data_IF_715615058549
#
_entry.id   IF_715615058549
#
_cell.length_a   1.000
_cell.length_b   1.000
_cell.length_c   1.000
_cell.angle_alpha   90.00
_cell.angle_beta   90.00
_cell.angle_gamma   90.00
#
_symmetry.space_group_name_H-M   'P 1'
#
loop_
_entity.id
_entity.type
_entity.pdbx_description
1 polymer ?
#
# COMPACT_ATOMS: atom_id res chain seq x y z
N UNK A 1 6.78 -24.39 11.79
CA UNK A 1 8.15 -23.71 11.86
C UNK A 1 9.46 -24.33 12.13
N UNK A 2 9.33 -25.93 12.29
CA UNK A 2 10.55 -26.27 12.73
C UNK A 2 11.15 -26.29 11.62
N UNK A 3 10.74 -27.04 10.25
CA UNK A 3 11.24 -27.26 9.22
C UNK A 3 12.50 -26.20 8.49
N UNK A 4 10.91 -25.41 8.87
CA UNK A 4 11.54 -23.58 8.33
C UNK A 4 13.45 -23.70 8.55
N UNK A 5 13.14 -23.96 10.18
CA UNK A 5 14.72 -23.54 11.15
C UNK A 5 15.40 -24.69 10.60
N UNK A 6 15.35 -25.62 10.75
CA UNK A 6 15.93 -26.80 10.33
C UNK A 6 17.00 -26.70 9.19
N UNK A 7 15.90 -26.44 8.32
CA UNK A 7 16.35 -25.93 6.75
C UNK A 7 17.53 -24.64 6.41
N UNK A 8 17.50 -24.13 8.03
CA UNK A 8 18.65 -23.05 7.87
C UNK A 8 17.49 -21.59 7.12
N UNK A 9 16.24 -21.57 7.43
CA UNK A 9 16.00 -20.59 6.94
C UNK A 9 16.11 -19.19 7.60
N UNK A 10 16.63 -18.12 6.62
CA UNK A 10 17.10 -16.27 7.13
C UNK A 10 16.03 -16.05 7.31
N UNK A 11 14.88 -15.77 6.93
CA UNK A 11 13.49 -15.09 6.65
C UNK A 11 12.35 -15.97 6.33
N UNK A 12 11.27 -15.40 7.28
CA UNK A 12 10.00 -16.04 6.65
C UNK A 12 9.40 -14.95 5.68
N UNK A 13 8.65 -15.01 4.83
CA UNK A 13 7.28 -14.31 4.29
C UNK A 13 6.39 -14.95 4.09
N UNK A 14 5.20 -14.19 4.50
CA UNK A 14 3.97 -14.56 4.18
C UNK A 14 3.09 -13.85 3.42
N UNK A 15 2.70 -14.13 2.10
CA UNK A 15 1.96 -13.57 1.14
C UNK A 15 0.50 -14.29 1.30
N UNK A 16 -0.17 -14.00 2.05
CA UNK A 16 -2.06 -14.10 2.27
C UNK A 16 -1.78 -12.47 2.97
N UNK A 17 -3.85 -12.94 3.64
CA UNK A 17 -4.33 -11.76 4.29
C UNK A 17 -3.67 -12.02 6.00
N UNK A 18 -4.55 -11.40 6.67
CA UNK A 18 -4.15 -11.30 7.99
C UNK A 18 -5.11 -12.59 8.82
N UNK A 19 -5.91 -12.93 7.84
CA UNK A 19 -7.39 -14.04 8.08
C UNK A 19 -6.79 -14.84 7.02
N UNK A 20 -7.03 -16.53 7.23
CA UNK A 20 -6.75 -16.82 8.59
C UNK A 20 -5.91 -17.36 9.94
N UNK A 21 -4.83 -16.31 10.17
CA UNK A 21 -3.93 -16.53 10.72
C UNK A 21 -2.76 -16.74 10.27
N UNK A 22 -2.26 -15.48 9.31
CA UNK A 22 -0.88 -15.22 8.89
C UNK A 22 -0.17 -14.87 9.96
N UNK A 23 -0.52 -13.97 10.62
CA UNK A 23 0.41 -13.44 11.94
C UNK A 23 0.94 -14.34 13.36
N UNK A 24 -0.48 -15.24 12.99
CA UNK A 24 0.06 -16.14 13.93
C UNK A 24 1.24 -17.10 13.85
N UNK A 25 1.76 -17.15 12.86
CA UNK A 25 3.29 -17.61 12.38
C UNK A 25 4.30 -16.78 12.90
N UNK A 26 3.87 -15.52 13.37
CA UNK A 26 5.73 -14.65 13.79
C UNK A 26 4.77 -14.84 15.08
N UNK A 27 4.04 -15.09 15.99
CA UNK A 27 3.56 -15.73 17.56
C UNK A 27 4.69 -17.38 18.01
N UNK A 28 4.23 -18.28 16.56
CA UNK A 28 5.06 -19.26 16.62
C UNK A 28 6.59 -19.33 16.54
N UNK A 29 7.28 -18.43 15.63
CA UNK A 29 8.59 -18.23 15.44
C UNK A 29 9.01 -17.69 16.77
N UNK A 30 8.91 -17.15 17.88
CA UNK A 30 9.38 -16.91 19.10
C UNK A 30 9.81 -17.95 20.06
N UNK A 31 9.22 -18.82 19.85
CA UNK A 31 9.66 -20.56 20.12
C UNK A 31 10.71 -21.13 19.43
N UNK A 32 11.13 -20.82 17.78
CA UNK A 32 11.53 -21.45 17.09
C UNK A 32 12.75 -20.76 16.91
N UNK A 33 12.54 -19.32 16.58
CA UNK A 33 13.51 -18.45 16.42
C UNK A 33 13.93 -17.42 17.71
N UNK A 34 14.42 -17.45 18.75
CA UNK A 34 14.28 -16.73 19.92
C UNK A 34 15.01 -15.20 19.36
N UNK A 35 14.88 -14.23 20.20
CA UNK A 35 15.42 -12.60 19.98
C UNK A 35 16.91 -13.11 20.01
N UNK A 36 17.13 -12.14 19.41
CA UNK A 36 19.00 -12.33 18.66
C UNK A 36 19.20 -13.25 17.34
N UNK A 37 18.28 -14.19 16.94
CA UNK A 37 18.76 -14.42 15.97
C UNK A 37 18.15 -13.91 14.60
N UNK A 38 17.81 -12.78 14.34
CA UNK A 38 17.75 -11.74 13.08
C UNK A 38 17.11 -11.81 12.71
N UNK A 39 16.21 -13.39 12.85
CA UNK A 39 15.40 -13.84 11.68
C UNK A 39 13.98 -12.56 10.83
N UNK A 40 13.90 -12.25 10.24
CA UNK A 40 12.43 -11.33 10.46
C UNK A 40 11.55 -11.94 9.74
N UNK A 41 10.51 -11.82 9.74
CA UNK A 41 9.14 -11.80 9.27
C UNK A 41 8.86 -10.90 8.40
N UNK A 42 8.70 -10.93 7.01
CA UNK A 42 8.11 -10.69 6.27
C UNK A 42 6.79 -10.66 5.53
N UNK A 43 5.91 -9.81 4.90
CA UNK A 43 4.85 -10.71 4.19
C UNK A 43 4.27 -8.86 3.04
N UNK A 44 3.37 -9.22 2.35
CA UNK A 44 2.57 -8.24 1.90
C UNK A 44 1.75 -7.40 2.44
N UNK A 45 0.97 -6.41 1.55
CA UNK A 45 -0.55 -5.82 1.99
C UNK A 45 -1.20 -6.41 2.95
N UNK A 46 -1.46 -7.22 2.44
CA UNK A 46 -2.19 -8.16 3.53
C UNK A 46 -2.54 -8.20 4.81
N UNK A 47 -1.28 -8.01 5.39
CA UNK A 47 -0.59 -7.83 6.71
C UNK A 47 -0.56 -6.49 7.47
N UNK A 48 -0.20 -5.51 6.52
CA UNK A 48 0.22 -4.48 6.84
C UNK A 48 -0.53 -3.30 7.24
N UNK A 49 -0.06 -3.03 8.63
CA UNK A 49 -1.25 -1.92 9.28
C UNK A 49 -2.30 -2.41 9.64
N UNK A 50 -2.74 -3.90 9.97
CA UNK A 50 -3.76 -4.35 10.33
C UNK A 50 -3.84 -4.55 11.92
N UNK A 51 -4.43 -3.96 12.55
CA UNK A 51 -4.21 -4.46 13.97
C UNK A 51 -4.72 -5.90 14.59
N UNK A 52 -5.39 -6.67 13.68
CA UNK A 52 -5.75 -8.02 13.78
C UNK A 52 -4.40 -9.30 13.44
N UNK A 53 -3.26 -8.46 12.71
CA UNK A 53 -2.25 -8.78 12.84
C UNK A 53 -1.39 -9.15 13.57
N UNK A 54 -1.36 -7.52 14.00
CA UNK A 54 -0.28 -6.99 15.62
C UNK A 54 -0.81 -7.93 16.72
N UNK A 55 -2.47 -8.09 16.70
CA UNK A 55 -2.76 -8.59 18.03
C UNK A 55 -2.85 -10.48 17.90
N UNK A 56 -2.62 -11.18 16.73
CA UNK A 56 -2.70 -12.38 16.27
C UNK A 56 -0.86 -12.74 16.67
N UNK A 57 0.39 -11.56 16.48
CA UNK A 57 1.75 -12.05 16.93
C UNK A 57 1.85 -11.48 18.17
N UNK A 58 0.85 -10.72 18.64
CA UNK A 58 1.17 -10.51 20.36
C UNK A 58 2.47 -9.76 20.72
N UNK A 59 3.23 -10.55 21.86
CA UNK A 59 4.53 -9.75 22.34
C UNK A 59 5.43 -9.90 20.97
N UNK A 60 5.55 -10.87 19.97
CA UNK A 60 6.47 -10.73 19.13
C UNK A 60 6.08 -9.96 17.72
N UNK A 61 5.36 -8.64 17.69
CA UNK A 61 4.31 -8.52 16.32
C UNK A 61 5.68 -7.06 16.23
N UNK A 62 6.69 -6.71 17.17
CA UNK A 62 7.90 -5.76 16.73
C UNK A 62 8.74 -6.51 15.83
N UNK A 63 8.73 -5.98 14.65
CA UNK A 63 10.05 -5.92 13.41
C UNK A 63 9.10 -7.02 12.65
N UNK A 64 7.57 -6.84 12.50
CA UNK A 64 7.19 -7.59 11.54
C UNK A 64 7.09 -6.99 10.24
N UNK A 65 7.85 -6.68 9.09
CA UNK A 65 8.14 -5.62 7.82
C UNK A 65 6.82 -6.62 7.10
N UNK A 66 6.33 -5.68 6.25
CA UNK A 66 5.12 -5.25 5.09
C UNK A 66 5.49 -4.38 3.90
N UNK A 67 5.40 -5.02 2.98
CA UNK A 67 5.93 -4.55 1.31
C UNK A 67 4.25 -4.30 1.29
N UNK A 68 3.86 -2.99 0.51
CA UNK A 68 2.43 -2.16 0.14
C UNK A 68 2.99 -1.36 -0.83
N UNK A 69 2.47 -1.82 -2.28
CA UNK A 69 2.42 -1.51 -4.05
C UNK A 69 2.31 -0.15 -3.58
N UNK A 70 2.14 0.62 -2.95
CA UNK A 70 1.73 2.17 -3.21
C UNK A 70 3.02 3.00 -2.59
N UNK A 71 2.39 4.47 -3.08
CA UNK A 71 3.19 5.29 -2.52
C UNK A 71 2.38 5.83 -1.47
N UNK A 72 3.49 5.98 -0.30
CA UNK A 72 3.18 6.64 1.23
C UNK A 72 2.73 7.80 0.90
N UNK A 73 1.14 8.51 1.07
CA UNK A 73 0.90 9.79 0.62
C UNK A 73 1.28 10.66 1.80
N UNK A 74 1.49 10.17 3.11
CA UNK A 74 1.79 10.55 4.18
C UNK A 74 3.38 11.14 4.11
N UNK A 75 4.24 10.81 3.08
CA UNK A 75 5.58 11.23 2.82
C UNK A 75 5.88 12.01 1.68
N UNK A 76 4.30 12.87 1.11
CA UNK A 76 4.73 13.68 0.03
C UNK A 76 3.96 14.94 0.73
N UNK A 77 4.69 15.90 0.90
CA UNK A 77 4.64 16.90 0.88
C UNK A 77 3.57 17.82 -0.01
N UNK A 78 3.40 17.67 -1.08
CA UNK A 78 2.10 17.87 -1.90
C UNK A 78 1.10 17.32 -1.47
N UNK A 79 0.53 15.87 -0.47
CA UNK A 79 -0.67 15.37 -0.04
C UNK A 79 -0.80 15.96 1.10
N UNK A 80 -0.09 17.20 1.78
CA UNK A 80 -0.47 17.62 3.42
C UNK A 80 -1.66 18.29 3.19
N UNK A 81 -2.08 19.21 2.62
CA UNK A 81 -3.02 19.99 2.36
C UNK A 81 -4.31 18.59 2.01
N UNK A 82 -4.52 17.89 1.16
CA UNK A 82 -5.11 16.99 0.82
C UNK A 82 -5.87 16.13 2.06
N UNK A 83 -4.78 15.96 2.47
CA UNK A 83 -5.03 14.88 3.58
C UNK A 83 -5.38 15.35 5.54
N UNK A 84 -5.01 16.82 5.23
CA UNK A 84 -5.59 17.87 6.09
C UNK A 84 -7.01 17.62 6.04
N UNK A 85 -7.57 18.48 4.78
CA UNK A 85 -8.66 17.99 4.20
C UNK A 85 -9.78 17.69 4.49
N UNK A 86 -9.18 16.24 4.40
CA UNK A 86 -9.34 14.76 4.22
C UNK A 86 -10.01 14.76 5.77
N UNK A 87 -9.06 14.80 6.80
CA UNK A 87 -8.93 14.61 8.14
C UNK A 87 -10.07 15.50 8.75
N UNK A 88 -10.29 16.83 8.10
CA UNK A 88 -10.58 17.80 9.02
C UNK A 88 -12.39 17.27 8.49
N UNK A 89 -12.56 16.52 7.41
CA UNK A 89 -14.41 16.57 7.04
C UNK A 89 -14.53 15.34 7.42
N UNK A 90 -13.84 14.05 7.43
CA UNK A 90 -14.16 13.00 7.70
C UNK A 90 -14.01 12.56 9.01
N UNK A 91 -12.80 13.36 10.25
CA UNK A 91 -12.61 12.72 11.23
C UNK A 91 -11.09 11.96 11.12
N UNK A 92 -9.98 11.99 12.51
CA UNK A 92 -8.92 12.23 11.90
C UNK A 92 -8.47 10.73 12.21
N UNK A 93 -8.79 9.67 12.47
CA UNK A 93 -7.60 8.64 12.78
C UNK A 93 -8.35 7.04 12.38
N UNK A 94 -9.77 6.79 12.16
CA UNK A 94 -10.22 5.29 11.56
C UNK A 94 -10.33 4.95 10.23
N UNK A 95 -10.36 6.76 9.80
CA UNK A 95 -11.25 7.00 7.97
C UNK A 95 -10.28 7.21 7.07
N UNK A 96 -9.15 7.28 7.84
CA UNK A 96 -7.77 7.64 6.96
C UNK A 96 -6.31 6.64 7.07
N UNK A 97 -6.70 6.02 6.23
CA UNK A 97 -5.17 4.58 5.81
C UNK A 97 -4.94 4.97 4.46
N UNK A 98 -3.60 4.06 4.56
CA UNK A 98 -2.84 4.17 3.10
C UNK A 98 -3.71 3.88 1.93
N UNK A 99 -4.69 3.47 1.76
CA UNK A 99 -5.02 3.63 0.17
C UNK A 99 -6.51 4.73 0.37
N UNK A 100 -6.53 6.24 1.40
CA UNK A 100 -7.44 7.00 1.48
C UNK A 100 -7.05 7.69 0.11
N UNK A 101 -5.73 7.97 -0.05
CA UNK A 101 -5.32 9.16 -1.20
C UNK A 101 -4.95 8.19 -2.58
N UNK A 102 -4.92 7.22 -2.72
CA UNK A 102 -4.88 6.29 -3.71
C UNK A 102 -6.52 6.21 -3.95
N UNK A 103 -7.28 5.99 -3.46
CA UNK A 103 -8.65 6.35 -3.89
C UNK A 103 -8.69 7.41 -4.32
N UNK A 104 -8.49 8.77 -3.97
CA UNK A 104 -9.01 10.15 -3.96
C UNK A 104 -8.26 10.23 -5.46
N UNK A 105 -6.71 9.60 -5.60
CA UNK A 105 -5.78 9.43 -7.19
C UNK A 105 -6.83 8.95 -8.15
N UNK A 106 -7.43 8.00 -7.84
CA UNK A 106 -8.71 7.19 -9.23
C UNK A 106 -9.54 7.58 -9.07
N UNK A 107 -10.13 8.61 -8.47
CA UNK A 107 -11.54 9.36 -8.58
C UNK A 107 -10.73 10.92 -9.27
N UNK A 108 -9.29 11.13 -9.09
CA UNK A 108 -9.18 12.62 -10.05
C UNK A 108 -9.06 11.79 -11.25
N UNK A 109 -8.68 10.38 -11.78
CA UNK A 109 -8.18 10.09 -12.91
C UNK A 109 -9.56 9.99 -13.76
N UNK A 110 -10.57 9.40 -12.69
CA UNK A 110 -11.18 9.44 -13.76
C UNK A 110 -12.56 10.70 -14.00
N UNK A 111 -12.42 11.32 -13.12
CA UNK A 111 -12.95 13.30 -13.76
C UNK A 111 -12.34 13.52 -14.55
N UNK A 112 -10.61 12.96 -14.56
CA UNK A 112 -10.12 14.12 -15.87
C UNK A 112 -10.36 12.92 -17.11
N UNK A 113 -10.62 11.85 -17.16
CA UNK A 113 -10.99 11.20 -18.40
C UNK A 113 -12.61 11.52 -18.62
N UNK A 114 -13.62 11.67 -17.81
CA UNK A 114 -14.77 11.85 -18.12
C UNK A 114 -14.72 13.53 -18.79
N UNK A 115 -14.06 13.94 -18.12
CA UNK A 115 -13.79 15.49 -18.70
C UNK A 115 -13.77 15.77 -20.56
N UNK A 116 -12.61 15.27 -20.64
CA UNK A 116 -12.06 14.72 -21.90
C UNK A 116 -12.92 14.35 -23.13
N UNK A 117 -13.88 13.12 -22.37
CA UNK A 117 -14.83 12.35 -23.28
C UNK A 117 -15.61 13.10 -23.73
N UNK A 118 -16.36 13.88 -22.44
CA UNK A 118 -17.50 14.96 -22.87
C UNK A 118 -17.11 16.03 -23.40
N UNK A 119 -15.36 16.31 -23.43
CA UNK A 119 -15.32 17.56 -24.73
C UNK A 119 -15.08 16.81 -26.01
N UNK A 120 -14.80 15.79 -26.04
CA UNK A 120 -14.85 15.20 -27.11
C UNK A 120 -16.30 14.60 -27.74
N UNK A 121 -17.30 14.74 -27.09
CA UNK A 121 -18.50 14.53 -27.17
C UNK A 121 -19.06 16.08 -27.68
N UNK A 122 -18.47 16.80 -28.00
CA UNK A 122 -19.04 18.52 -28.45
C UNK A 122 -20.22 18.63 -27.00
N UNK A 123 -19.48 18.34 -25.77
CA UNK A 123 -21.13 18.79 -24.12
C UNK A 123 -21.83 17.76 -24.07
N UNK A 124 -21.94 16.67 -24.89
CA UNK A 124 -22.96 15.62 -24.96
C UNK A 124 -22.61 14.79 -24.04
N UNK A 125 -23.38 14.06 -23.78
CA UNK A 125 -23.15 12.90 -22.84
C UNK A 125 -22.07 11.72 -23.83
N UNK A 126 -20.84 11.72 -22.86
CA UNK A 126 -20.29 10.28 -23.43
C UNK A 126 -20.58 9.37 -23.58
N UNK A 127 -20.04 8.10 -24.57
CA UNK A 127 -20.41 6.73 -24.26
C UNK A 127 -19.02 6.04 -23.39
N UNK A 128 -19.57 4.98 -22.80
CA UNK A 128 -18.30 4.23 -22.06
C UNK A 128 -17.32 3.83 -22.55
N UNK A 129 -16.87 3.59 -23.57
CA UNK A 129 -16.37 3.33 -24.69
C UNK A 129 -15.73 4.47 -24.72
N UNK A 130 -15.62 5.93 -24.78
CA UNK A 130 -14.94 6.91 -24.94
C UNK A 130 -14.34 7.08 -23.61
N UNK A 131 -15.28 7.24 -22.28
CA UNK A 131 -14.69 6.96 -21.40
C UNK A 131 -13.64 6.39 -20.59
N UNK A 132 -13.30 5.07 -21.23
CA UNK A 132 -12.46 4.14 -20.78
C UNK A 132 -11.38 4.38 -21.49
N UNK A 133 -11.49 4.77 -22.78
CA UNK A 133 -10.53 4.84 -23.70
C UNK A 133 -9.49 6.12 -23.24
N UNK A 134 -9.95 7.12 -22.67
CA UNK A 134 -9.63 8.82 -22.33
C UNK A 134 -8.99 8.32 -20.96
N UNK A 135 -9.43 7.25 -19.76
CA UNK A 135 -9.39 6.50 -18.80
C UNK A 135 -7.73 6.09 -19.31
N UNK A 136 -7.17 5.25 -20.06
CA UNK A 136 -5.89 4.66 -20.51
C UNK A 136 -4.94 6.17 -21.42
N UNK A 137 -5.56 7.14 -21.66
CA UNK A 137 -4.64 7.92 -21.84
C UNK A 137 -4.28 9.10 -21.22
N UNK A 138 -4.53 9.04 -19.87
CA UNK A 138 -4.09 9.34 -18.58
C UNK A 138 -2.34 9.43 -18.74
N UNK A 139 -2.01 10.49 -18.58
CA UNK A 139 -0.35 10.91 -18.36
C UNK A 139 -0.14 12.03 -17.86
N UNK A 140 0.97 12.14 -16.42
CA UNK A 140 1.55 13.16 -15.90
C UNK A 140 0.14 13.97 -14.85
N UNK A 141 -0.84 13.27 -15.40
CA UNK A 141 -2.12 13.82 -13.89
C UNK A 141 -1.35 14.24 -12.81
N UNK A 142 -1.59 15.73 -12.38
CA UNK A 142 -1.26 15.60 -11.22
C UNK A 142 -1.99 15.41 -9.82
N UNK A 143 -1.45 14.52 -8.88
CA UNK A 143 -2.28 13.96 -7.94
C UNK A 143 -1.34 13.99 -6.43
N UNK A 144 -2.51 13.50 -5.59
CA UNK A 144 -1.61 13.49 -4.15
C UNK A 144 -0.71 12.70 -3.85
N UNK A 145 -0.39 11.72 -4.24
CA UNK A 145 0.87 10.52 -4.36
C UNK A 145 1.61 10.50 -6.01
N UNK A 146 1.75 11.85 -6.29
CA UNK A 146 2.42 11.83 -7.52
C UNK A 146 1.83 12.60 -8.65
N UNK A 147 2.57 12.40 -10.02
CA UNK A 147 2.17 12.34 -11.17
C UNK A 147 1.43 11.56 -11.62
N UNK A 148 0.18 11.26 -11.90
CA UNK A 148 -1.07 9.96 -12.23
C UNK A 148 -0.81 9.46 -13.70
N UNK A 149 -0.95 8.59 -14.16
CA UNK A 149 -0.67 8.24 -15.25
C UNK A 149 -0.58 5.84 -15.71
N UNK A 150 -0.66 6.08 -17.12
CA UNK A 150 -0.57 4.32 -17.31
C UNK A 150 0.34 4.19 -18.50
N UNK A 151 1.16 2.72 -18.05
CA UNK A 151 1.20 2.46 -19.71
C UNK A 151 0.63 1.70 -20.59
N UNK A 152 1.46 1.00 -21.86
CA UNK A 152 1.01 0.39 -22.65
C UNK A 152 0.08 -0.85 -22.34
N UNK A 153 0.54 -1.55 -21.23
CA UNK A 153 0.09 -2.37 -19.86
C UNK A 153 -1.56 -2.41 -19.25
N UNK A 154 -1.37 -1.08 -19.05
CA UNK A 154 -2.49 -0.15 -18.45
C UNK A 154 -2.09 -0.53 -16.92
N UNK A 155 -0.59 -0.46 -16.22
CA UNK A 155 -0.11 -0.26 -15.26
C UNK A 155 -0.06 0.86 -14.85
N UNK A 156 0.19 1.35 -13.76
CA UNK A 156 0.23 3.04 -13.26
C UNK A 156 1.85 2.65 -13.55
N UNK A 157 2.35 4.34 -13.68
CA UNK A 157 3.47 4.78 -13.95
C UNK A 157 4.18 5.03 -12.50
N UNK A 158 3.27 5.02 -11.63
CA UNK A 158 3.70 5.42 -10.05
C UNK A 158 4.69 4.09 -9.32
N UNK A 159 5.43 3.52 -9.70
CA UNK A 159 5.80 2.21 -9.77
C UNK A 159 7.27 2.20 -8.40
N UNK A 160 6.23 2.82 -7.32
CA UNK A 160 6.93 2.41 -6.17
C UNK A 160 6.84 0.97 -4.63
N UNK A 161 7.16 0.65 -4.26
CA UNK A 161 6.44 -0.35 -3.33
C UNK A 161 7.35 0.57 -1.92
N UNK A 162 6.33 0.69 -1.17
CA UNK A 162 6.66 1.00 0.57
C UNK A 162 6.51 -0.20 1.29
N UNK A 163 7.75 -0.17 2.66
CA UNK A 163 7.58 -0.61 3.43
C UNK A 163 7.52 -0.34 4.47
N UNK A 164 6.78 -1.01 5.72
CA UNK A 164 6.30 -0.85 6.48
C UNK A 164 6.83 -1.32 7.80
N UNK A 165 7.46 -1.13 9.23
CA UNK A 165 7.52 -1.98 9.80
C UNK A 165 6.24 -1.66 11.23
N UNK A 166 5.58 -2.77 12.03
CA UNK A 166 4.96 -3.38 12.86
C UNK A 166 6.52 -2.24 14.18
N UNK A 167 5.53 -1.73 15.19
CA UNK A 167 6.62 -1.11 16.13
C UNK A 167 6.47 -1.57 17.82
N UNK A 168 5.37 -2.42 17.61
CA UNK A 168 4.88 -3.03 18.58
C UNK A 168 3.84 -4.21 18.84
N UNK A 169 3.67 -4.44 20.64
CA UNK A 169 2.33 -5.02 20.61
C UNK A 169 0.91 -4.24 20.89
N UNK A 170 0.98 -2.85 20.58
CA UNK A 170 -0.48 -2.40 20.64
C UNK A 170 -0.59 -2.07 19.60
N UNK A 171 -2.28 -3.13 19.26
CA UNK A 171 -2.55 -3.46 17.64
C UNK A 171 -3.53 -1.50 17.01
N UNK A 172 -3.18 -1.06 18.00
CA UNK A 172 -3.77 1.05 17.09
C UNK A 172 -2.33 1.33 16.98
N UNK A 173 -1.45 1.11 17.51
CA UNK A 173 -0.07 2.11 16.81
C UNK A 173 0.31 1.81 15.42
N UNK A 174 0.29 3.45 15.24
CA UNK A 174 0.90 3.34 13.39
C UNK A 174 2.25 2.30 13.47
N UNK A 175 2.51 1.88 12.05
CA UNK A 175 3.69 1.26 11.61
C UNK A 175 4.67 2.15 11.07
N UNK A 176 5.54 2.12 11.34
CA UNK A 176 6.73 2.95 11.03
C UNK A 176 6.68 2.95 9.18
N UNK A 177 6.78 3.97 8.53
CA UNK A 177 7.38 4.43 6.88
C UNK A 177 8.93 3.83 7.18
N UNK A 178 9.37 2.54 6.61
CA UNK A 178 11.03 2.68 6.84
C UNK A 178 11.98 2.17 5.59
N UNK A 179 11.20 2.22 4.60
CA UNK A 179 11.79 2.40 3.35
C UNK A 179 10.46 2.46 2.61
N UNK A 180 11.07 3.02 1.07
CA UNK A 180 9.87 3.27 -0.67
C UNK A 180 11.20 2.70 -2.13
N UNK A 181 10.82 1.86 -2.38
CA UNK A 181 11.43 0.83 -3.29
C UNK A 181 10.65 1.86 -4.73
N UNK A 182 11.77 2.78 -5.12
CA UNK A 182 11.24 3.09 -6.90
C UNK A 182 12.16 2.08 -7.73
N UNK A 183 11.15 1.30 -8.05
CA UNK A 183 11.48 -0.25 -9.58
C UNK A 183 10.92 0.70 -10.94
N UNK A 184 10.80 2.34 -11.23
CA UNK A 184 10.71 2.60 -12.42
C UNK A 184 11.78 2.06 -13.30
N UNK A 185 13.10 2.09 -12.81
CA UNK A 185 14.21 1.79 -13.51
C UNK A 185 14.58 0.11 -13.81
N UNK A 186 13.92 -0.65 -13.07
CA UNK A 186 14.47 -1.80 -13.01
C UNK A 186 13.51 -3.20 -13.64
N UNK A 187 12.57 -2.52 -14.38
CA UNK A 187 11.47 -4.19 -14.73
C UNK A 187 12.48 -3.97 -16.44
N UNK A 188 12.28 -5.14 -16.53
CA UNK A 188 13.47 -6.26 -17.33
C UNK A 188 12.34 -6.48 -18.51
N UNK A 189 11.22 -5.77 -18.95
CA UNK A 189 10.14 -5.96 -20.33
C UNK A 189 9.98 -5.10 -20.74
#
# INVERSE_FOLDING_TARGET
MRNAKAAGAQAIYYGGDTRPGGCEIRAEMRAMFPAGEATPFLGGDGIAEDPACVAAAGANSAGIFASVPLVNADSKPGAATTIHDFKRTFGSTRDYGPYTLLAYDATAVLYAALDRAIQGAGGHLPSRASVTHEVAQTSGLAGATGPLGFDAAGDTTNRTVSIFEAVGSDPRARWNLVDAVDYSARLPY
#
